data_IF_752866560922
#
_entry.id   IF_752866560922
#
_cell.length_a   1.000
_cell.length_b   1.000
_cell.length_c   1.000
_cell.angle_alpha   90.00
_cell.angle_beta   90.00
_cell.angle_gamma   90.00
#
_symmetry.space_group_name_H-M   'P 1'
#
loop_
_entity.id
_entity.type
_entity.pdbx_description
1 polymer ?
#
# COMPACT_ATOMS: atom_id res chain seq x y z
N UNK A 1 15.04 28.30 18.16
CA UNK A 1 13.72 27.95 18.37
C UNK A 1 13.16 26.73 19.16
N UNK A 2 12.47 25.85 18.80
CA UNK A 2 11.97 24.62 19.52
C UNK A 2 12.07 23.44 18.22
N UNK A 3 12.69 22.35 18.92
CA UNK A 3 13.08 21.16 18.05
C UNK A 3 11.66 20.08 17.61
N UNK A 4 11.12 19.72 17.07
CA UNK A 4 10.40 18.48 16.88
C UNK A 4 10.27 18.02 16.06
N UNK A 5 9.89 16.28 16.56
CA UNK A 5 9.56 15.50 15.42
C UNK A 5 8.35 14.94 15.28
N UNK A 6 7.80 14.87 13.90
CA UNK A 6 6.68 14.74 13.53
C UNK A 6 6.73 13.56 12.44
N UNK A 7 6.05 12.86 13.13
CA UNK A 7 5.64 11.78 12.03
C UNK A 7 4.00 11.98 11.56
N UNK A 8 3.84 11.46 11.07
CA UNK A 8 1.91 10.97 10.40
C UNK A 8 1.81 10.10 9.09
N UNK A 9 1.00 9.77 9.45
CA UNK A 9 0.16 8.17 8.11
C UNK A 9 -0.67 9.11 7.55
N UNK A 10 -0.33 8.55 5.94
CA UNK A 10 -1.35 9.15 4.89
C UNK A 10 -2.22 7.91 4.73
N UNK A 11 -3.56 8.27 4.01
CA UNK A 11 -4.20 7.01 3.49
C UNK A 11 -3.50 6.56 2.48
N UNK A 12 -3.82 5.69 1.98
CA UNK A 12 -2.99 4.98 1.37
C UNK A 12 -2.87 5.55 -0.52
N UNK A 13 -4.88 5.45 -0.69
CA UNK A 13 -4.88 6.27 -1.75
C UNK A 13 -4.13 7.19 -2.45
N UNK A 14 -4.46 8.04 -0.99
CA UNK A 14 -3.68 9.89 -1.33
C UNK A 14 -1.96 9.44 -1.91
N UNK A 15 -1.22 8.56 -1.38
CA UNK A 15 0.33 7.93 -1.65
C UNK A 15 0.94 9.02 -3.04
N UNK A 16 0.13 9.42 -3.61
CA UNK A 16 0.87 10.11 -5.30
C UNK A 16 0.56 11.41 -4.74
N UNK A 17 0.00 12.32 -3.64
CA UNK A 17 -0.37 13.51 -3.33
C UNK A 17 0.81 14.14 -2.25
N UNK A 18 0.90 13.22 -1.72
CA UNK A 18 1.90 13.08 -0.31
C UNK A 18 3.56 14.16 -0.70
N UNK A 19 3.90 13.74 -1.74
CA UNK A 19 5.20 14.82 -1.97
C UNK A 19 4.68 16.47 -2.17
N UNK A 20 3.58 16.11 -2.70
CA UNK A 20 2.75 17.75 -2.75
C UNK A 20 2.11 18.29 -1.54
N UNK A 21 2.00 17.63 -0.63
CA UNK A 21 1.51 17.48 0.75
C UNK A 21 2.56 18.39 1.43
N UNK A 22 3.88 17.25 1.54
CA UNK A 22 4.97 17.26 2.04
C UNK A 22 5.77 19.23 1.68
N UNK A 23 5.60 19.34 0.66
CA UNK A 23 6.37 20.65 -0.08
C UNK A 23 5.24 21.86 0.50
N UNK A 24 3.66 21.42 0.87
CA UNK A 24 3.07 22.63 1.18
C UNK A 24 3.59 23.23 2.51
N UNK A 25 3.72 21.92 3.28
CA UNK A 25 3.97 22.01 4.84
C UNK A 25 5.29 22.50 5.23
N UNK A 26 6.42 22.03 4.09
CA UNK A 26 7.92 22.42 3.95
C UNK A 26 7.41 24.20 3.71
N UNK A 27 7.07 24.62 2.90
CA UNK A 27 6.68 26.31 2.70
C UNK A 27 5.78 26.47 4.17
N UNK A 28 5.15 26.41 4.40
CA UNK A 28 4.50 26.99 5.78
C UNK A 28 5.26 26.92 6.68
N UNK A 29 6.24 25.82 7.05
CA UNK A 29 7.52 25.73 7.94
C UNK A 29 8.56 27.22 7.71
N UNK A 30 8.98 27.61 6.52
CA UNK A 30 9.66 28.44 5.97
C UNK A 30 9.52 29.68 5.92
N UNK A 31 7.82 29.90 5.39
CA UNK A 31 7.27 31.25 5.66
C UNK A 31 6.84 31.84 7.52
N UNK A 32 6.74 30.66 8.50
CA UNK A 32 6.99 30.99 9.89
C UNK A 32 8.70 30.79 10.20
N UNK A 33 9.51 30.88 10.13
CA UNK A 33 11.01 31.36 9.74
C UNK A 33 11.29 30.20 10.31
N UNK A 34 10.73 28.94 9.97
CA UNK A 34 11.35 27.89 10.77
C UNK A 34 12.34 26.80 9.90
N UNK A 35 13.14 25.63 10.43
CA UNK A 35 13.69 25.16 9.58
C UNK A 35 13.30 23.88 9.61
N UNK A 36 13.51 22.48 8.13
CA UNK A 36 13.39 21.51 8.14
C UNK A 36 14.72 20.63 8.10
N UNK A 37 14.86 20.19 8.94
CA UNK A 37 16.25 19.43 8.90
C UNK A 37 16.25 18.03 8.56
N UNK A 38 15.43 17.36 8.61
CA UNK A 38 15.14 15.74 7.94
C UNK A 38 14.08 15.73 7.71
N UNK A 39 13.92 14.80 6.02
CA UNK A 39 12.80 14.24 5.84
C UNK A 39 12.61 13.21 5.34
N UNK A 40 12.22 12.23 6.38
CA UNK A 40 12.33 10.64 5.18
C UNK A 40 10.81 10.25 4.68
N UNK A 41 10.38 9.86 3.75
CA UNK A 41 9.43 9.03 3.11
C UNK A 41 10.00 7.59 3.38
N UNK A 42 8.66 6.98 4.26
CA UNK A 42 9.41 5.21 4.44
C UNK A 42 8.27 4.93 4.31
N UNK A 43 7.61 5.04 3.18
CA UNK A 43 6.67 4.55 2.01
C UNK A 43 5.35 4.05 2.35
N UNK A 44 5.00 3.42 1.74
CA UNK A 44 3.58 2.21 2.24
C UNK A 44 3.96 1.14 3.05
N UNK A 45 3.81 0.85 4.36
CA UNK A 45 4.01 0.22 5.29
C UNK A 45 2.80 -0.61 5.95
N UNK A 46 2.43 -1.50 6.46
CA UNK A 46 1.44 -2.34 6.65
C UNK A 46 1.01 -1.68 8.43
N UNK A 47 0.06 -2.02 8.91
CA UNK A 47 -0.57 -1.90 10.09
C UNK A 47 -0.44 -2.83 10.97
N UNK A 48 0.19 -2.67 11.99
CA UNK A 48 -0.65 -3.40 13.19
C UNK A 48 -1.69 -4.12 13.80
N UNK A 49 -2.78 -3.00 13.55
CA UNK A 49 -4.18 -3.15 13.57
C UNK A 49 -4.63 -2.16 12.35
N UNK A 50 -5.96 -2.58 12.07
CA UNK A 50 -7.04 -1.51 11.27
C UNK A 50 -7.09 -0.30 11.93
N UNK A 51 -6.92 1.25 11.26
CA UNK A 51 -7.45 1.96 11.76
C UNK A 51 -8.56 2.64 10.88
N UNK A 52 -9.39 2.80 11.35
CA UNK A 52 -10.52 3.55 10.47
C UNK A 52 -10.70 2.72 8.83
N UNK A 53 -10.21 1.06 9.34
CA UNK A 53 -10.85 -0.08 8.63
C UNK A 53 -9.78 -0.43 7.18
N UNK A 54 -8.27 0.53 7.63
CA UNK A 54 -7.56 -0.18 6.37
C UNK A 54 -5.94 0.05 7.22
N UNK A 55 -5.50 -1.39 6.36
CA UNK A 55 -4.62 -2.28 6.65
C UNK A 55 -3.23 -1.39 6.74
N UNK A 56 -3.07 -0.34 5.70
CA UNK A 56 -1.70 0.49 4.97
C UNK A 56 -1.81 1.21 5.19
N UNK A 57 -0.85 1.80 5.88
CA UNK A 57 -0.93 3.69 5.71
C UNK A 57 0.60 3.80 4.79
N UNK A 58 0.69 5.26 4.35
CA UNK A 58 2.21 6.15 3.66
C UNK A 58 2.70 6.38 5.29
N UNK A 59 3.89 6.55 5.02
CA UNK A 59 4.37 7.12 6.48
C UNK A 59 5.29 8.16 6.29
N UNK A 60 5.44 9.27 7.00
CA UNK A 60 5.92 10.15 6.57
C UNK A 60 6.86 10.97 8.09
N UNK A 61 7.91 10.71 7.89
CA UNK A 61 8.79 11.22 9.63
C UNK A 61 9.33 12.76 8.85
N UNK A 62 9.04 13.92 9.31
CA UNK A 62 9.81 15.25 9.57
C UNK A 62 10.33 15.75 10.71
N UNK A 63 11.55 15.98 10.70
CA UNK A 63 11.71 16.60 11.64
C UNK A 63 12.37 18.61 11.60
N UNK A 64 12.00 19.24 12.40
CA UNK A 64 12.00 20.81 12.33
C UNK A 64 11.87 21.47 13.20
N UNK A 65 12.47 22.30 13.12
CA UNK A 65 12.38 23.44 14.26
C UNK A 65 11.77 24.59 13.73
N UNK A 66 11.10 25.26 14.77
CA UNK A 66 9.90 26.22 14.51
C UNK A 66 9.53 26.84 15.95
N UNK A 67 8.43 27.80 15.82
CA UNK A 67 8.09 28.33 16.54
C UNK A 67 6.63 27.62 17.53
N UNK A 68 5.98 28.12 18.10
CA UNK A 68 4.95 27.03 18.68
C UNK A 68 3.70 27.84 18.03
N UNK A 69 3.31 28.77 17.39
CA UNK A 69 2.58 29.14 16.90
C UNK A 69 2.53 28.56 15.22
N UNK A 70 3.55 28.78 14.76
CA UNK A 70 3.86 27.54 13.43
C UNK A 70 3.15 25.89 13.48
N UNK A 71 3.54 25.44 15.04
CA UNK A 71 3.54 24.21 14.86
C UNK A 71 1.64 24.21 15.34
N UNK A 72 1.03 24.73 15.98
CA UNK A 72 -0.16 24.90 16.07
C UNK A 72 -1.13 25.07 14.71
N UNK A 73 -0.60 25.83 13.76
CA UNK A 73 -1.05 25.74 12.45
C UNK A 73 -0.92 24.58 11.79
N UNK A 74 -0.05 24.01 11.57
CA UNK A 74 0.39 22.86 11.12
C UNK A 74 -0.62 21.55 11.73
N UNK A 75 -0.57 21.14 13.42
CA UNK A 75 -1.41 20.68 13.97
C UNK A 75 -2.87 20.62 13.48
N UNK A 76 -3.28 22.05 13.04
CA UNK A 76 -4.90 22.22 12.94
C UNK A 76 -5.31 22.01 11.19
N UNK A 77 -3.66 22.22 10.32
CA UNK A 77 -3.97 21.81 9.49
C UNK A 77 -3.91 20.55 9.11
N UNK A 78 -3.05 19.36 9.87
CA UNK A 78 -3.19 17.68 10.29
C UNK A 78 -4.70 17.10 10.16
N UNK A 79 -5.36 18.07 11.26
CA UNK A 79 -6.76 18.02 11.83
C UNK A 79 -7.85 18.26 10.98
N UNK A 80 -7.74 19.13 9.86
CA UNK A 80 -8.69 19.38 8.45
C UNK A 80 -7.97 18.79 7.50
N UNK A 81 -7.24 17.76 7.20
CA UNK A 81 -6.56 17.03 6.03
C UNK A 81 -6.91 15.41 6.33
N UNK A 82 -8.69 15.20 5.59
CA UNK A 82 -8.77 13.71 5.60
C UNK A 82 -7.88 12.73 5.41
N UNK A 83 -6.68 13.17 4.71
CA UNK A 83 -5.96 12.12 3.73
C UNK A 83 -4.93 11.74 5.12
N UNK A 84 -5.12 12.95 6.00
CA UNK A 84 -4.02 12.37 7.56
C UNK A 84 -4.50 11.52 8.46
N UNK A 85 -4.56 10.16 8.44
CA UNK A 85 -4.96 9.27 9.10
C UNK A 85 -5.07 9.53 11.16
N UNK A 86 -3.54 9.62 11.53
CA UNK A 86 -3.37 9.85 12.44
C UNK A 86 -1.63 10.55 12.48
N UNK A 87 -1.54 11.63 13.51
CA UNK A 87 -0.03 12.09 13.28
C UNK A 87 0.28 11.88 14.64
N UNK A 88 1.50 12.34 14.89
CA UNK A 88 2.26 12.32 16.39
C UNK A 88 3.18 12.97 16.43
N UNK A 89 3.18 14.47 16.80
CA UNK A 89 3.84 15.48 17.22
C UNK A 89 4.71 15.45 18.44
N UNK A 90 6.36 15.10 18.49
CA UNK A 90 7.02 15.20 19.92
C UNK A 90 7.93 16.10 19.81
N UNK A 91 8.45 16.83 21.10
CA UNK A 91 9.64 17.74 21.33
C UNK A 91 10.45 16.89 21.53
N UNK A 92 11.75 17.65 20.50
CA UNK A 92 13.26 17.37 20.97
C UNK A 92 13.77 18.28 21.10
N UNK A 93 15.21 17.72 22.25
CA UNK A 93 16.27 18.37 22.86
C UNK A 93 17.10 19.42 21.34
N UNK A 94 17.46 18.65 20.76
CA UNK A 94 18.30 18.67 19.38
C UNK A 94 17.91 18.46 18.33
N UNK A 95 18.57 18.88 16.89
CA UNK A 95 18.31 18.90 15.91
C UNK A 95 19.24 17.33 15.40
N UNK A 96 18.00 16.53 15.45
CA UNK A 96 18.40 15.41 14.75
C UNK A 96 18.60 15.12 13.09
N UNK A 97 19.57 15.18 12.58
CA UNK A 97 20.00 15.08 11.04
C UNK A 97 20.08 14.01 10.31
N UNK A 98 20.37 13.04 11.43
CA UNK A 98 20.68 11.34 11.18
C UNK A 98 19.82 10.64 11.11
N UNK A 99 19.96 10.15 9.70
CA UNK A 99 18.65 9.05 9.09
C UNK A 99 18.67 7.75 9.82
N UNK A 100 17.08 7.65 10.09
CA UNK A 100 16.17 6.92 10.90
C UNK A 100 17.08 5.19 10.17
N UNK A 101 16.95 4.56 11.06
CA UNK A 101 17.38 2.88 10.89
C UNK A 101 15.97 2.63 10.11
N UNK A 102 14.76 3.48 10.18
CA UNK A 102 13.94 2.91 9.39
C UNK A 102 13.43 3.26 8.21
N UNK A 103 14.63 4.17 7.36
CA UNK A 103 14.93 3.92 5.79
C UNK A 103 16.11 3.20 5.68
N UNK A 104 17.06 3.22 6.42
CA UNK A 104 18.27 2.08 6.23
C UNK A 104 17.87 0.97 6.18
N UNK A 105 16.85 0.83 6.62
CA UNK A 105 16.18 -1.29 7.05
C UNK A 105 15.30 -1.53 5.30
N UNK A 106 15.45 -0.61 4.19
CA UNK A 106 14.23 -1.30 3.38
C UNK A 106 15.35 -2.16 2.49
N UNK A 107 16.25 -2.64 2.07
CA UNK A 107 17.20 -3.29 1.46
C UNK A 107 17.34 -4.92 1.45
N UNK A 108 17.68 -5.09 2.56
CA UNK A 108 17.98 -6.40 2.84
C UNK A 108 16.48 -7.35 2.74
N UNK A 109 15.07 -6.80 3.67
CA UNK A 109 13.96 -7.76 3.50
C UNK A 109 13.20 -7.54 2.57
N UNK A 110 13.17 -7.06 1.26
CA UNK A 110 12.36 -7.59 0.50
C UNK A 110 12.77 -8.75 -0.54
N UNK A 111 14.34 -9.34 -0.33
CA UNK A 111 14.76 -10.43 -1.03
C UNK A 111 14.43 -12.07 -0.15
N UNK A 112 13.83 -11.79 0.95
CA UNK A 112 13.48 -12.82 1.15
C UNK A 112 12.15 -13.30 1.32
N UNK A 113 11.06 -12.96 0.23
CA UNK A 113 9.91 -14.03 0.24
C UNK A 113 10.18 -14.81 -0.71
N UNK A 114 10.74 -16.15 -0.46
CA UNK A 114 10.41 -17.13 -0.94
C UNK A 114 9.42 -17.13 -1.67
N UNK A 115 9.62 -17.09 -3.41
CA UNK A 115 8.49 -17.35 -3.94
C UNK A 115 7.67 -18.96 -3.25
N UNK A 116 6.40 -18.61 -3.38
CA UNK A 116 5.41 -19.69 -2.85
C UNK A 116 5.38 -21.06 -4.55
N UNK A 117 6.11 -21.60 -4.14
CA UNK A 117 6.60 -22.88 -5.04
C UNK A 117 5.24 -23.58 -5.07
N UNK A 118 4.82 -23.51 -6.08
CA UNK A 118 3.62 -24.61 -6.39
C UNK A 118 4.05 -25.33 -7.10
N UNK A 119 4.17 -26.79 -6.45
CA UNK A 119 4.87 -28.18 -7.55
C UNK A 119 3.24 -28.31 -8.15
N UNK A 120 3.14 -28.25 -9.08
CA UNK A 120 1.72 -29.00 -9.58
C UNK A 120 2.34 -30.13 -9.99
N UNK A 121 1.56 -31.06 -9.12
CA UNK A 121 2.03 -32.77 -9.19
C UNK A 121 0.42 -34.10 -9.72
N UNK A 122 0.16 -33.80 -11.00
CA UNK A 122 -0.62 -34.92 -11.28
C UNK A 122 0.76 -36.30 -11.59
N UNK A 123 0.09 -37.20 -11.09
CA UNK A 123 0.82 -38.78 -11.79
C UNK A 123 0.08 -39.54 -12.56
N UNK A 124 -0.15 -38.62 -13.98
CA UNK A 124 -0.80 -40.16 -14.95
C UNK A 124 0.91 -40.16 -15.62
N UNK A 125 1.06 -41.59 -15.92
CA UNK A 125 0.70 -42.87 -15.97
C UNK A 125 1.89 -43.77 -16.53
N UNK A 126 1.24 -45.15 -16.33
CA UNK A 126 1.71 -46.34 -17.62
C UNK A 126 1.37 -47.34 -17.05
N UNK A 127 1.40 -48.68 -18.49
CA UNK A 127 -0.01 -49.44 -18.36
C UNK A 127 -0.02 -51.01 -18.67
N UNK A 128 -0.52 -51.63 -19.39
CA UNK A 128 -1.47 -53.55 -19.22
C UNK A 128 -0.98 -53.74 -17.85
N UNK A 129 -2.22 -55.06 -18.31
CA UNK A 129 -2.88 -55.88 -19.49
C UNK A 129 -3.87 -56.20 -18.51
N UNK A 130 -5.42 -56.95 -19.19
CA UNK A 130 -5.58 -57.10 -20.33
C UNK A 130 -7.35 -57.63 -20.49
N UNK A 131 -7.79 -57.27 -21.80
CA UNK A 131 -8.84 -58.12 -22.02
C UNK A 131 -10.49 -57.85 -21.09
N UNK A 132 -11.63 -58.11 -21.93
CA UNK A 132 -12.21 -58.23 -23.40
C UNK A 132 -13.40 -57.56 -23.15
N UNK A 133 -14.12 -57.85 -24.62
CA UNK A 133 -15.45 -57.75 -25.27
C UNK A 133 -15.93 -56.46 -25.10
N UNK A 134 -16.25 -55.96 -26.47
CA UNK A 134 -17.38 -56.04 -27.47
C UNK A 134 -18.76 -56.18 -27.01
N UNK A 135 -19.75 -55.83 -27.62
CA UNK A 135 -19.94 -54.93 -29.15
C UNK A 135 -21.25 -54.78 -29.58
N UNK A 136 -21.48 -53.62 -30.17
CA UNK A 136 -22.91 -53.05 -29.89
C UNK A 136 -23.57 -52.43 -28.91
N UNK A 137 -24.60 -51.63 -29.19
CA UNK A 137 -25.12 -50.67 -30.79
C UNK A 137 -25.44 -49.60 -30.49
N UNK A 138 -25.07 -48.98 -31.46
CA UNK A 138 -25.54 -47.71 -32.42
C UNK A 138 -26.94 -47.43 -33.22
N UNK A 139 -27.67 -47.41 -33.25
CA UNK A 139 -29.11 -47.82 -34.07
C UNK A 139 -29.55 -46.03 -34.00
N UNK A 140 -29.58 -45.01 -34.42
CA UNK A 140 -31.19 -44.53 -35.11
C UNK A 140 -32.27 -44.60 -34.91
N UNK A 141 -33.38 -43.82 -34.72
CA UNK A 141 -33.57 -43.02 -35.83
C UNK A 141 -34.16 -41.81 -35.38
N UNK A 142 -34.26 -40.72 -36.50
CA UNK A 142 -35.30 -39.57 -37.06
C UNK A 142 -36.03 -38.73 -35.31
N UNK A 143 -36.25 -37.51 -34.94
CA UNK A 143 -37.41 -36.65 -35.70
C UNK A 143 -37.11 -34.94 -35.29
N UNK A 144 -36.27 -34.39 -35.36
CA UNK A 144 -37.08 -33.34 -37.01
C UNK A 144 -37.60 -32.46 -36.68
N UNK A 145 -37.46 -31.13 -37.13
CA UNK A 145 -37.98 -29.46 -37.47
C UNK A 145 -37.40 -28.51 -36.33
N UNK A 146 -36.71 -27.73 -36.41
CA UNK A 146 -36.28 -26.81 -37.66
C UNK A 146 -36.64 -25.40 -37.22
N UNK A 147 -35.93 -24.20 -37.21
CA UNK A 147 -35.68 -23.11 -37.86
C UNK A 147 -37.29 -22.10 -37.50
N UNK A 148 -36.90 -20.57 -36.94
CA UNK A 148 -36.23 -19.53 -38.14
C UNK A 148 -36.17 -18.49 -36.82
N UNK A 149 -34.91 -17.68 -37.94
CA UNK A 149 -34.28 -16.84 -37.85
C UNK A 149 -35.33 -15.15 -37.47
N UNK A 150 -34.62 -14.55 -37.46
CA UNK A 150 -34.74 -12.61 -38.04
C UNK A 150 -36.05 -11.93 -36.81
N UNK A 151 -35.16 -10.93 -35.88
CA UNK A 151 -34.44 -9.97 -37.04
C UNK A 151 -34.86 -8.09 -36.39
N UNK A 152 -34.60 -7.25 -36.29
CA UNK A 152 -34.88 -5.64 -36.60
C UNK A 152 -36.30 -5.26 -36.07
N UNK A 153 -35.67 -4.58 -34.85
CA UNK A 153 -36.19 -3.26 -34.59
C UNK A 153 -35.21 -2.35 -33.92
#
# INVERSE_FOLDING_TARGET
MRHYEIVFLVHPDQSEQVPSMVERYKGQIADGGGVVHRLEDWGRRQLAYPINKIHKAHYILMNIECSQEVLDELATSFKFNDAVLRNLVMRRKDAVAEESLLAKGEEPARAERPAREAPRAEPEAKPEEAKAESEESSTEEVAAKSDDTTEEK
#
